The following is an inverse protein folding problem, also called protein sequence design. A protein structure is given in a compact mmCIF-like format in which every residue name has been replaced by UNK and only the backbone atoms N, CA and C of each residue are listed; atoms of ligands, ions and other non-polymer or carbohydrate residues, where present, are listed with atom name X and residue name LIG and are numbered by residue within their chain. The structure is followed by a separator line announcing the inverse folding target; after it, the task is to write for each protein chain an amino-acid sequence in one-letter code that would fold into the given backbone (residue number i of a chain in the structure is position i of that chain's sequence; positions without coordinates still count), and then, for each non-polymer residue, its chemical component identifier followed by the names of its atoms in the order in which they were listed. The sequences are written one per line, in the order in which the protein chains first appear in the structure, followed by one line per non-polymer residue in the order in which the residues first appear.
data_IF_726856360603
#
_entry.id   IF_726856360603
#
_cell.length_a   1.000
_cell.length_b   1.000
_cell.length_c   1.000
_cell.angle_alpha   90.00
_cell.angle_beta   90.00
_cell.angle_gamma   90.00
#
_symmetry.space_group_name_H-M   'P 1'
#
loop_
_entity.id
_entity.type
_entity.pdbx_description
1 polymer ?
#
# COMPACT_ATOMS: atom_id res chain seq x y z
N UNK A 1 -20.91 36.58 -3.22
CA UNK A 1 -20.79 35.91 -2.38
C UNK A 1 -18.86 35.43 -3.08
N UNK A 2 -17.67 35.46 -2.08
CA UNK A 2 -16.35 34.63 -2.65
C UNK A 2 -16.55 33.58 -1.52
N UNK A 3 -16.14 32.70 -3.28
CA UNK A 3 -15.88 31.05 -2.63
C UNK A 3 -14.72 30.62 -2.68
N UNK A 4 -14.02 31.08 -1.32
CA UNK A 4 -12.94 30.82 -1.41
C UNK A 4 -12.73 29.46 -0.21
N UNK A 5 -12.65 28.36 -0.90
CA UNK A 5 -12.74 26.91 -0.14
C UNK A 5 -11.06 27.16 -0.11
N UNK A 6 -10.62 27.35 1.16
CA UNK A 6 -8.76 27.04 0.94
C UNK A 6 -8.32 25.57 0.94
N UNK A 7 -7.92 25.63 -0.38
CA UNK A 7 -7.23 24.23 -0.50
C UNK A 7 -6.43 23.89 0.45
N UNK A 8 -6.30 22.83 0.72
CA UNK A 8 -5.72 22.17 1.95
C UNK A 8 -4.47 21.79 1.71
N UNK A 9 -3.14 23.24 1.82
CA UNK A 9 -1.73 22.98 1.92
C UNK A 9 -1.33 22.00 2.96
N UNK A 10 -1.70 20.70 2.65
CA UNK A 10 -0.81 19.54 3.17
C UNK A 10 1.04 20.27 2.91
N UNK A 11 1.75 20.18 4.38
CA UNK A 11 2.65 20.35 4.40
C UNK A 11 3.14 18.97 4.29
N UNK A 12 4.76 19.10 3.69
CA UNK A 12 5.04 18.15 2.83
C UNK A 12 5.37 16.92 3.36
N UNK A 13 4.76 15.83 3.73
CA UNK A 13 4.87 14.94 4.92
C UNK A 13 3.72 13.84 4.55
N UNK A 14 4.66 12.73 4.20
CA UNK A 14 4.09 11.44 3.39
C UNK A 14 2.66 11.21 2.95
N UNK A 15 2.27 11.32 1.46
CA UNK A 15 1.81 11.18 0.71
C UNK A 15 1.68 9.62 0.67
N UNK A 16 1.15 9.27 1.75
CA UNK A 16 0.39 7.87 2.26
C UNK A 16 -0.55 7.76 0.77
N UNK A 17 -0.40 6.27 0.36
CA UNK A 17 -1.71 6.29 -0.75
C UNK A 17 -3.34 5.92 -0.05
N UNK A 18 -3.16 6.21 0.81
CA UNK A 18 -4.57 7.01 1.85
C UNK A 18 -5.29 7.70 2.26
N UNK A 19 -6.16 7.61 1.35
CA UNK A 19 -7.30 8.87 1.52
C UNK A 19 -8.42 8.72 2.68
N UNK A 20 -7.84 8.56 3.76
CA UNK A 20 -8.10 8.32 5.01
C UNK A 20 -8.45 9.46 5.92
N UNK A 21 -8.91 9.53 7.27
CA UNK A 21 -8.58 10.66 8.33
C UNK A 21 -7.77 11.10 8.76
N UNK A 22 -7.03 11.82 9.71
CA UNK A 22 -5.82 12.21 10.07
C UNK A 22 -5.70 11.10 11.37
N UNK A 23 -6.41 11.05 11.91
CA UNK A 23 -6.36 10.35 12.72
C UNK A 23 -5.97 8.37 12.50
N UNK A 24 -6.20 8.03 11.61
CA UNK A 24 -5.84 6.58 11.33
C UNK A 24 -4.67 6.15 10.86
N UNK A 25 -4.64 8.10 9.74
CA UNK A 25 -3.39 7.99 9.08
C UNK A 25 -2.18 8.07 10.69
N UNK A 26 -2.66 8.32 11.34
CA UNK A 26 -1.01 8.71 12.85
C UNK A 26 -1.38 7.53 13.15
N UNK A 27 -2.05 6.66 13.96
CA UNK A 27 -2.33 5.51 14.22
C UNK A 27 -1.42 4.47 13.40
N UNK A 28 -1.83 4.35 12.25
CA UNK A 28 -0.82 3.36 10.99
C UNK A 28 0.38 4.26 10.96
N UNK A 29 0.86 5.17 11.19
CA UNK A 29 2.27 6.15 11.49
C UNK A 29 3.22 5.16 11.97
N UNK A 30 2.52 5.08 13.12
CA UNK A 30 2.85 5.14 15.00
C UNK A 30 3.14 3.51 15.07
N UNK A 31 2.09 2.85 14.81
CA UNK A 31 2.33 1.38 14.70
C UNK A 31 3.86 0.94 13.32
N UNK A 32 3.34 1.28 12.02
CA UNK A 32 4.55 1.29 11.19
C UNK A 32 5.93 1.51 11.85
N UNK A 33 5.89 2.58 12.40
CA UNK A 33 6.81 2.81 13.05
C UNK A 33 7.70 1.77 14.32
N UNK A 34 7.02 1.36 14.87
CA UNK A 34 7.21 0.52 15.72
C UNK A 34 7.35 -1.30 15.29
N UNK A 35 6.85 -1.87 14.27
CA UNK A 35 6.51 -2.40 13.44
C UNK A 35 6.65 -2.63 11.74
N UNK A 36 6.81 -3.83 11.36
CA UNK A 36 7.02 -3.91 10.09
C UNK A 36 5.51 -4.12 9.42
N UNK A 37 4.42 -4.35 10.43
CA UNK A 37 3.09 -4.61 9.90
C UNK A 37 1.95 -3.96 10.96
N UNK A 38 0.89 -3.53 10.49
CA UNK A 38 -0.05 -2.81 10.83
C UNK A 38 -1.47 -3.28 10.14
N UNK A 39 -2.59 -3.65 10.63
CA UNK A 39 -3.70 -3.65 10.30
C UNK A 39 -5.19 -2.36 10.78
N UNK A 40 -5.96 -2.47 9.73
CA UNK A 40 -6.94 -1.66 10.26
C UNK A 40 -8.11 -1.91 9.71
N UNK A 41 -9.30 -1.99 9.82
CA UNK A 41 -10.37 -2.26 9.18
C UNK A 41 -11.11 -0.89 8.15
N UNK A 42 -11.41 -0.54 7.19
CA UNK A 42 -11.58 1.01 6.64
C UNK A 42 -12.57 0.46 5.52
N UNK A 43 -14.47 1.56 5.33
CA UNK A 43 -15.21 0.42 5.06
C UNK A 43 -15.44 -0.98 4.72
N UNK A 44 -15.94 -1.25 6.43
CA UNK A 44 -15.84 -2.81 6.52
C UNK A 44 -15.18 -3.70 6.08
N UNK A 45 -14.29 -3.66 5.03
CA UNK A 45 -12.84 -4.23 4.52
C UNK A 45 -11.77 -4.37 5.34
N UNK A 46 -11.30 -5.29 6.22
CA UNK A 46 -9.59 -5.42 6.51
C UNK A 46 -8.37 -5.45 5.84
N UNK A 47 -7.69 -4.12 5.94
CA UNK A 47 -6.70 -3.80 5.74
C UNK A 47 -5.23 -4.41 6.35
N UNK A 48 -4.50 -5.40 5.55
CA UNK A 48 -2.96 -5.30 6.45
C UNK A 48 -1.95 -4.43 5.25
N UNK A 49 -1.26 -3.88 6.71
CA UNK A 49 0.07 -3.05 5.86
C UNK A 49 1.19 -3.80 5.85
N UNK A 50 2.30 -3.46 4.80
CA UNK A 50 3.72 -4.67 5.00
C UNK A 50 4.62 -3.42 4.99
N UNK A 51 5.37 -3.26 5.77
CA UNK A 51 6.35 -2.21 5.50
C UNK A 51 7.61 -3.18 5.03
N UNK A 52 8.24 -2.93 3.72
CA UNK A 52 9.44 -3.55 3.11
C UNK A 52 10.29 -2.51 3.02
N UNK A 53 11.36 -2.74 3.61
CA UNK A 53 12.76 -1.93 3.99
C UNK A 53 13.33 -1.89 2.67
N UNK A 54 13.66 -1.00 2.01
CA UNK A 54 14.32 -0.65 0.29
C UNK A 54 15.55 0.20 1.18
N UNK A 55 17.03 -0.34 0.18
CA UNK A 55 18.32 0.18 -0.17
C UNK A 55 18.33 0.40 -1.21
N UNK A 56 17.76 1.26 -2.02
CA UNK A 56 18.44 1.54 -3.24
C UNK A 56 20.08 2.26 -3.46
N UNK A 57 20.85 1.35 -3.87
CA UNK A 57 21.65 1.94 -4.19
C UNK A 57 22.10 3.71 -4.81
N UNK A 58 22.85 4.07 -4.24
CA UNK A 58 23.15 5.39 -4.66
C UNK A 58 23.64 5.84 -6.37
N UNK A 59 23.00 5.93 -6.90
CA UNK A 59 23.27 6.04 -8.57
C UNK A 59 23.19 4.57 -9.27
N UNK A 60 21.87 3.75 -8.33
CA UNK A 60 21.28 3.04 -9.22
C UNK A 60 20.70 3.45 -10.63
N UNK A 61 20.80 2.89 -11.82
CA UNK A 61 19.85 2.72 -12.79
C UNK A 61 18.34 2.43 -12.41
N UNK A 62 17.63 3.50 -13.55
CA UNK A 62 16.26 2.85 -13.61
C UNK A 62 15.84 1.58 -13.37
N UNK A 63 16.66 0.48 -14.61
CA UNK A 63 16.21 -1.13 -14.81
C UNK A 63 17.10 -1.52 -13.35
N UNK A 64 18.18 -1.16 -12.61
CA UNK A 64 18.29 -1.82 -11.18
C UNK A 64 17.21 -1.58 -9.80
N UNK A 65 17.23 -0.43 -9.94
CA UNK A 65 15.78 0.14 -9.66
C UNK A 65 14.39 -0.81 -9.59
N UNK A 66 14.04 -1.03 -10.66
CA UNK A 66 12.88 -1.84 -10.87
C UNK A 66 12.85 -3.04 -10.62
N UNK A 67 14.06 -3.94 -11.14
CA UNK A 67 14.13 -4.96 -10.42
C UNK A 67 14.19 -5.36 -8.92
N UNK A 68 14.56 -4.94 -8.37
CA UNK A 68 15.08 -4.22 -6.79
C UNK A 68 13.51 -4.58 -6.42
N UNK A 69 12.57 -3.33 -6.92
CA UNK A 69 11.22 -3.64 -6.51
C UNK A 69 9.99 -4.75 -7.06
N UNK A 70 10.40 -5.34 -7.77
CA UNK A 70 9.85 -6.26 -8.53
C UNK A 70 10.23 -7.83 -7.84
N UNK A 71 11.55 -7.39 -6.74
CA UNK A 71 11.86 -8.63 -6.38
C UNK A 71 11.36 -8.70 -4.95
N UNK A 72 10.73 -7.79 -4.55
CA UNK A 72 10.26 -7.35 -3.70
C UNK A 72 8.84 -7.10 -3.73
N UNK A 73 7.81 -6.98 -4.90
CA UNK A 73 6.60 -7.16 -5.03
C UNK A 73 6.44 -8.80 -5.32
N UNK A 74 7.15 -9.87 -5.22
CA UNK A 74 7.20 -10.91 -5.70
C UNK A 74 7.20 -11.32 -4.01
N UNK A 75 8.01 -11.05 -2.86
CA UNK A 75 8.32 -11.54 -2.13
C UNK A 75 6.70 -11.23 -1.06
N UNK A 76 6.28 -10.32 -1.31
CA UNK A 76 4.95 -9.65 -0.63
C UNK A 76 3.81 -10.48 -1.53
N UNK A 77 4.04 -10.75 -2.41
CA UNK A 77 2.86 -11.39 -3.30
C UNK A 77 2.77 -13.29 -2.46
N UNK A 78 3.81 -13.65 -2.53
CA UNK A 78 3.95 -15.18 -2.20
C UNK A 78 3.66 -15.07 -0.32
N UNK A 79 3.17 -14.18 0.19
CA UNK A 79 3.39 -13.75 1.60
C UNK A 79 1.87 -13.75 1.83
N UNK A 80 1.40 -13.03 0.93
CA UNK A 80 0.06 -12.42 1.31
C UNK A 80 -0.76 -13.47 0.06
N UNK A 81 -0.57 -13.86 -0.55
CA UNK A 81 -1.31 -15.56 -0.92
C UNK A 81 -1.32 -16.86 -0.13
N UNK A 82 -0.32 -16.75 0.61
CA UNK A 82 -0.11 -17.77 1.73
C UNK A 82 -1.21 -17.44 2.52
N UNK A 83 -0.95 -16.18 3.13
CA UNK A 83 -1.88 -15.86 3.94
C UNK A 83 -3.50 -15.62 3.69
N UNK A 84 -3.82 -15.58 2.29
CA UNK A 84 -5.14 -15.78 1.86
C UNK A 84 -5.71 -17.26 2.14
N UNK A 85 -4.79 -18.38 1.55
CA UNK A 85 -4.93 -19.71 1.42
C UNK A 85 -5.00 -20.24 2.98
N UNK A 86 -4.19 -19.80 4.11
CA UNK A 86 -4.79 -20.14 5.37
C UNK A 86 -6.18 -19.74 5.89
N UNK A 87 -6.21 -18.41 5.81
CA UNK A 87 -7.95 -17.75 5.42
C UNK A 87 -8.82 -18.28 4.86
N UNK A 88 -8.90 -19.35 3.66
CA UNK A 88 -9.43 -19.68 2.90
C UNK A 88 -10.05 -18.75 1.80
N UNK A 89 -9.24 -17.62 1.71
CA UNK A 89 -9.67 -16.34 0.63
C UNK A 89 -9.26 -16.61 -0.42
N UNK A 90 -9.85 -16.73 -1.64
CA UNK A 90 -9.80 -17.06 -2.79
C UNK A 90 -8.93 -15.91 -3.33
N UNK A 91 -9.45 -14.32 -3.00
CA UNK A 91 -9.08 -13.28 -3.65
C UNK A 91 -7.93 -12.75 -2.90
N UNK A 92 -6.76 -12.45 -3.34
CA UNK A 92 -5.64 -11.01 -2.59
C UNK A 92 -5.67 -9.91 -3.37
N UNK A 93 -6.35 -8.42 -2.90
CA UNK A 93 -5.51 -7.44 -3.97
C UNK A 93 -4.39 -6.38 -3.24
N UNK A 94 -3.13 -6.78 -3.65
CA UNK A 94 -1.94 -6.11 -3.49
C UNK A 94 -1.57 -4.94 -4.12
N UNK A 95 -1.19 -4.02 -3.45
CA UNK A 95 -0.70 -2.45 -3.86
C UNK A 95 0.50 -1.95 -2.98
N UNK A 96 1.31 -0.95 -3.87
CA UNK A 96 2.13 0.12 -3.52
C UNK A 96 1.89 1.93 -3.94
N UNK A 97 2.75 2.12 -3.49
CA UNK A 97 2.95 3.47 -3.82
C UNK A 97 3.86 3.66 -5.26
N UNK A 98 3.78 4.35 -6.42
CA UNK A 98 4.37 4.12 -7.20
C UNK A 98 5.80 4.97 -7.50
N UNK A 99 5.32 6.18 -6.08
CA UNK A 99 6.77 7.20 -6.31
C UNK A 99 8.02 6.86 -5.73
N UNK A 100 9.01 6.73 -6.46
CA UNK A 100 10.02 6.28 -6.33
C UNK A 100 10.79 7.46 -5.19
N UNK A 101 10.62 9.11 -5.31
CA UNK A 101 10.84 9.80 -4.65
C UNK A 101 10.63 9.51 -2.86
N UNK A 102 9.35 9.21 -2.85
CA UNK A 102 8.73 8.96 -1.86
C UNK A 102 9.51 7.58 -0.97
N UNK A 103 9.23 6.66 -1.84
CA UNK A 103 10.00 5.27 -1.45
C UNK A 103 11.66 6.03 -1.00
N UNK A 104 12.55 6.45 -1.50
CA UNK A 104 13.81 6.98 -1.26
C UNK A 104 13.73 7.55 -0.19
N UNK A 105 12.67 8.88 0.27
CA UNK A 105 12.34 9.82 1.18
C UNK A 105 12.51 8.85 2.29
N UNK A 106 11.69 7.87 2.22
CA UNK A 106 10.85 6.79 3.85
C UNK A 106 11.40 5.26 3.68
N UNK A 107 12.92 5.54 2.85
CA UNK A 107 13.75 3.78 2.64
C UNK A 107 13.12 2.74 3.06
N UNK A 108 11.98 2.77 2.92
CA UNK A 108 11.10 1.57 2.17
C UNK A 108 9.99 1.97 1.30
N UNK A 109 9.05 0.70 1.39
CA UNK A 109 8.39 0.41 0.06
C UNK A 109 7.03 -0.10 1.17
N UNK A 110 5.78 0.61 1.27
CA UNK A 110 4.58 0.32 1.78
C UNK A 110 3.55 -0.52 0.93
N UNK A 111 3.23 -1.68 1.16
CA UNK A 111 2.13 -2.34 0.67
C UNK A 111 1.08 -2.32 1.15
N UNK A 112 0.01 -2.20 0.73
CA UNK A 112 -1.18 -2.53 1.37
C UNK A 112 -1.96 -3.83 0.37
N UNK A 113 -2.68 -4.77 1.72
CA UNK A 113 -3.50 -6.00 0.84
C UNK A 113 -4.52 -5.91 1.88
N UNK A 114 -5.78 -6.63 1.10
CA UNK A 114 -6.81 -7.04 1.49
C UNK A 114 -7.46 -8.40 0.94
N UNK A 115 -7.75 -9.14 1.70
CA UNK A 115 -8.69 -10.58 0.84
C UNK A 115 -10.36 -10.34 0.78
N UNK A 116 -10.69 -11.06 -0.05
CA UNK A 116 -11.97 -11.17 -0.37
C UNK A 116 -12.43 -12.52 -1.42
N UNK A 117 -13.54 -12.93 -0.94
CA UNK A 117 -14.35 -14.41 -1.08
C UNK A 117 -14.81 -13.68 -2.84
N UNK A 118 -15.07 -12.57 -3.01
CA UNK A 118 -15.98 -12.22 -4.30
C UNK A 118 -14.76 -11.24 -5.36
N UNK A 119 -14.67 -12.28 -6.65
CA UNK A 119 -14.40 -11.22 -7.50
C UNK A 119 -14.64 -9.80 -7.83
N UNK A 120 -15.70 -9.86 -7.94
CA UNK A 120 -15.81 -7.77 -8.20
C UNK A 120 -15.72 -6.72 -7.11
N UNK A 121 -15.02 -8.20 -5.83
CA UNK A 121 -14.52 -6.56 -4.72
C UNK A 121 -12.92 -6.61 -4.91
N UNK A 122 -12.26 -7.00 -5.94
CA UNK A 122 -10.75 -7.31 -5.76
C UNK A 122 -10.34 -5.81 -6.19
N UNK A 123 -10.99 -4.60 -6.38
CA UNK A 123 -10.57 -3.57 -6.57
C UNK A 123 -10.52 -2.59 -5.37
N UNK A 124 -9.27 -1.75 -5.23
CA UNK A 124 -9.18 -0.56 -4.38
C UNK A 124 -10.14 0.15 -4.43
N UNK A 125 -11.03 0.54 -3.24
CA UNK A 125 -11.66 1.70 -3.65
C UNK A 125 -11.24 3.24 -3.76
N UNK A 126 -11.55 4.08 -4.51
CA UNK A 126 -10.95 5.05 -4.73
C UNK A 126 -11.35 5.96 -3.34
N UNK A 127 -12.00 5.62 -2.74
CA UNK A 127 -12.31 6.77 -1.58
C UNK A 127 -11.51 6.14 -0.21
N UNK A 128 -11.17 4.67 -0.27
CA UNK A 128 -9.81 4.35 0.93
C UNK A 128 -8.25 4.23 0.40
N UNK A 129 -7.66 4.35 -1.14
CA UNK A 129 -6.96 4.30 -2.04
C UNK A 129 -6.46 5.20 -2.79
N UNK A 130 -5.64 6.36 -2.96
CA UNK A 130 -4.96 6.40 -4.09
C UNK A 130 -5.23 5.30 -5.15
N UNK A 131 -5.67 5.17 -6.12
CA UNK A 131 -5.27 4.67 -7.23
C UNK A 131 -4.34 5.44 -8.49
N UNK A 132 -4.70 6.69 -8.23
CA UNK A 132 -3.54 7.15 -9.63
C UNK A 132 -2.44 7.31 -9.25
N UNK A 133 -1.62 6.83 -8.05
CA UNK A 133 -0.32 6.98 -7.37
C UNK A 133 -0.08 5.25 -7.48
N UNK A 134 -0.81 4.22 -7.36
CA UNK A 134 -0.96 2.77 -6.78
C UNK A 134 -0.51 1.94 -7.86
N UNK A 135 0.52 1.03 -7.87
CA UNK A 135 0.37 0.03 -8.84
C UNK A 135 -0.23 -1.24 -8.18
N UNK A 136 -1.36 -1.74 -8.38
CA UNK A 136 -1.79 -2.89 -7.86
C UNK A 136 -2.13 -4.30 -8.76
N UNK A 137 -1.97 -5.30 -8.01
CA UNK A 137 -2.57 -6.34 -8.76
C UNK A 137 -3.15 -7.45 -8.01
N UNK A 138 -3.82 -8.66 -8.61
CA UNK A 138 -4.67 -9.28 -7.99
C UNK A 138 -4.41 -10.77 -8.11
N UNK A 139 -4.12 -11.52 -6.85
CA UNK A 139 -3.92 -13.07 -7.31
C UNK A 139 -5.22 -13.61 -7.01
N UNK A 140 -5.13 -15.06 -7.65
CA UNK A 140 -6.61 -15.64 -7.76
C UNK A 140 -5.61 -17.51 -6.39
N UNK A 141 -5.96 -17.41 -5.74
CA UNK A 141 -4.92 -18.40 -4.64
C UNK A 141 -5.50 -20.15 -5.00
N UNK A 142 -6.77 -19.48 -5.69
CA UNK A 142 -7.18 -21.32 -6.06
C UNK A 142 -7.40 -21.59 -7.30
N UNK A 143 -6.63 -21.32 -8.55
CA UNK A 143 -6.12 -21.37 -9.72
C UNK A 143 -4.54 -22.03 -9.96
#
# INVERSE_FOLDING_TARGET
MNLNQPALKTKEGYKMILKMDEETIEYLKQTLKRSNFATTILNDTLYFFAKEKVRLPKGANPMEVFAYINEKDELVTEFAARHAQEQNSPFVTIGRTTNLKEISMQGYILYTYFLTDNKSETNYSNEVIDTSSTHYWVINTQE
#
